data_IF_244182816599
#
_entry.id   IF_244182816599
#
_cell.length_a   1.000
_cell.length_b   1.000
_cell.length_c   1.000
_cell.angle_alpha   90.00
_cell.angle_beta   90.00
_cell.angle_gamma   90.00
#
_symmetry.space_group_name_H-M   'P 1'
#
loop_
_entity.id
_entity.type
_entity.pdbx_description
1 polymer ?
#
# COMPACT_ATOMS: atom_id res chain seq x y z
N UNK A 1 -23.02 -13.98 19.42
CA UNK A 1 -21.76 -14.12 18.53
C UNK A 1 -21.31 -12.63 18.13
N UNK A 2 -20.64 -12.05 17.73
CA UNK A 2 -20.65 -10.79 17.02
C UNK A 2 -19.85 -11.04 15.55
N UNK A 3 -21.09 -10.81 14.96
CA UNK A 3 -20.63 -11.10 12.99
C UNK A 3 -19.51 -9.73 12.57
N UNK A 4 -18.52 -10.32 12.31
CA UNK A 4 -17.45 -9.47 12.12
C UNK A 4 -17.41 -9.54 10.57
N UNK A 5 -18.04 -8.70 10.08
CA UNK A 5 -18.55 -8.72 8.67
C UNK A 5 -17.20 -7.76 8.31
N UNK A 6 -15.86 -8.75 7.73
CA UNK A 6 -15.23 -8.66 6.89
C UNK A 6 -15.41 -8.23 5.62
N UNK A 7 -14.76 -7.06 5.41
CA UNK A 7 -15.30 -6.31 4.19
C UNK A 7 -15.39 -7.45 2.65
N UNK A 8 -16.01 -7.47 1.59
CA UNK A 8 -16.09 -8.16 0.47
C UNK A 8 -14.99 -8.22 0.15
N UNK A 9 -14.39 -9.09 -0.47
CA UNK A 9 -13.02 -9.07 -1.37
C UNK A 9 -12.96 -8.12 -2.29
N UNK A 10 -13.83 -7.87 -3.44
CA UNK A 10 -13.76 -6.99 -4.44
C UNK A 10 -13.16 -5.44 -3.65
N UNK A 11 -14.29 -5.05 -2.40
CA UNK A 11 -13.73 -3.90 -1.83
C UNK A 11 -12.71 -3.77 -1.64
N UNK A 12 -11.79 -4.51 -0.93
CA UNK A 12 -10.24 -4.74 -0.60
C UNK A 12 -9.35 -4.31 -2.06
N UNK A 13 -9.73 -4.81 -2.90
CA UNK A 13 -9.08 -4.96 -4.25
C UNK A 13 -8.95 -3.88 -4.94
N UNK A 14 -10.12 -2.95 -4.99
CA UNK A 14 -10.37 -1.91 -5.26
C UNK A 14 -10.21 -0.73 -4.59
N UNK A 15 -9.87 -1.10 -3.31
CA UNK A 15 -9.05 0.16 -2.42
C UNK A 15 -8.01 -0.12 -1.98
N UNK A 16 -7.33 -1.34 -3.11
CA UNK A 16 -5.87 -1.25 -2.63
C UNK A 16 -4.93 0.07 -3.00
N UNK A 17 -3.77 -0.35 -2.58
CA UNK A 17 -2.18 0.72 -3.33
C UNK A 17 -1.42 0.30 -3.42
N UNK A 18 -0.71 0.04 -4.63
CA UNK A 18 0.70 0.19 -4.97
C UNK A 18 1.54 0.51 -4.18
N UNK A 19 2.66 -0.11 -3.51
CA UNK A 19 3.85 0.18 -2.72
C UNK A 19 5.19 -0.41 -2.96
N UNK A 20 6.24 0.13 -2.37
CA UNK A 20 7.16 -0.35 -2.27
C UNK A 20 8.05 -0.22 -1.20
N UNK A 21 9.00 -0.98 -0.31
CA UNK A 21 9.28 -0.89 1.04
C UNK A 21 11.19 -0.99 0.09
N UNK A 22 11.84 0.28 0.68
CA UNK A 22 13.15 0.20 0.49
C UNK A 22 13.92 -0.73 1.71
N UNK A 23 14.51 -1.78 0.98
CA UNK A 23 15.71 -2.61 2.31
C UNK A 23 16.72 -1.94 2.57
N UNK A 24 17.28 -0.35 1.92
CA UNK A 24 18.00 -0.02 2.61
C UNK A 24 17.45 1.04 3.49
N UNK A 25 16.71 1.60 3.84
CA UNK A 25 16.20 2.64 4.56
C UNK A 25 15.12 2.63 5.54
N UNK A 26 14.24 1.22 5.21
CA UNK A 26 13.24 0.48 6.07
C UNK A 26 11.88 1.29 5.64
N UNK A 27 12.14 2.68 4.84
CA UNK A 27 10.83 3.53 4.27
C UNK A 27 9.89 2.89 3.45
N UNK A 28 8.58 2.82 4.09
CA UNK A 28 7.63 2.36 2.87
C UNK A 28 7.25 3.63 2.01
N UNK A 29 6.86 3.52 0.69
CA UNK A 29 6.69 4.12 -0.58
C UNK A 29 5.30 3.80 -0.66
N UNK A 30 4.15 4.39 -0.73
CA UNK A 30 2.49 3.67 -1.32
C UNK A 30 2.62 5.00 -2.12
N UNK A 31 1.83 4.81 -3.20
CA UNK A 31 1.33 5.69 -4.35
C UNK A 31 -0.25 5.42 -4.50
N UNK A 32 -0.54 6.63 -4.57
CA UNK A 32 -2.39 6.43 -3.87
C UNK A 32 -3.28 6.66 -5.27
N UNK A 33 -2.70 7.42 -6.30
CA UNK A 33 -3.22 7.37 -7.95
C UNK A 33 -2.25 7.97 -8.99
N UNK A 34 -2.57 7.93 -9.53
CA UNK A 34 -1.67 8.10 -11.29
C UNK A 34 -0.83 9.25 -11.12
N UNK A 35 0.45 9.33 -11.18
CA UNK A 35 1.38 10.23 -11.14
C UNK A 35 1.65 10.81 -9.86
N UNK A 36 1.47 10.10 -8.85
CA UNK A 36 1.98 10.25 -7.32
C UNK A 36 3.23 9.89 -6.84
N UNK A 37 4.54 10.41 -7.43
CA UNK A 37 5.84 10.33 -7.45
C UNK A 37 6.28 10.15 -5.73
N UNK A 38 6.62 9.12 -5.41
CA UNK A 38 7.87 9.36 -4.00
C UNK A 38 9.51 8.80 -3.92
N UNK A 39 9.83 9.40 -3.16
CA UNK A 39 11.72 9.04 -2.99
C UNK A 39 11.92 8.50 -1.51
N UNK A 40 12.46 7.63 -1.66
CA UNK A 40 13.03 7.53 0.68
C UNK A 40 14.32 8.62 0.56
N UNK A 41 14.88 9.40 -0.51
CA UNK A 41 15.95 9.93 -0.25
C UNK A 41 17.36 9.19 0.27
N UNK A 42 17.19 8.18 0.46
CA UNK A 42 18.36 7.72 0.92
C UNK A 42 19.25 7.10 -0.45
N UNK A 43 20.82 6.29 -0.23
CA UNK A 43 21.43 6.60 -1.32
C UNK A 43 20.97 5.15 -2.33
N UNK A 44 20.20 4.21 -1.72
CA UNK A 44 19.37 3.50 -2.63
C UNK A 44 18.38 4.14 -3.66
N UNK A 45 17.59 5.38 -3.50
CA UNK A 45 17.51 6.34 -4.35
C UNK A 45 15.46 5.49 -4.54
N UNK A 46 15.12 4.75 -4.31
CA UNK A 46 13.73 3.88 -4.09
C UNK A 46 12.76 4.87 -4.55
N UNK A 47 12.29 4.34 -5.60
CA UNK A 47 10.88 5.64 -6.21
C UNK A 47 10.04 4.24 -6.40
N UNK A 48 8.42 5.18 -6.22
CA UNK A 48 7.37 5.00 -6.55
C UNK A 48 6.58 5.75 -7.57
N UNK A 49 5.70 5.81 -8.53
CA UNK A 49 5.03 6.51 -9.01
C UNK A 49 4.07 5.59 -9.90
N UNK A 50 2.66 5.65 -9.01
CA UNK A 50 1.47 4.55 -10.21
C UNK A 50 0.17 4.44 -9.41
N UNK A 51 -1.06 4.36 -10.40
CA UNK A 51 -2.28 4.23 -10.25
C UNK A 51 -2.74 2.69 -9.88
N UNK A 52 -4.07 2.52 -9.35
CA UNK A 52 -4.24 1.52 -8.80
C UNK A 52 -4.27 0.05 -9.54
N UNK A 53 -4.35 0.35 -11.10
CA UNK A 53 -4.65 -0.90 -11.93
C UNK A 53 -3.29 -0.85 -12.85
N UNK A 54 -3.30 0.12 -13.91
CA UNK A 54 -2.81 0.75 -14.96
C UNK A 54 -1.74 0.95 -15.34
N UNK A 55 -0.92 2.02 -14.13
CA UNK A 55 0.55 2.25 -14.41
C UNK A 55 1.40 2.61 -12.81
N UNK A 56 2.22 1.73 -12.98
CA UNK A 56 2.70 1.80 -11.76
C UNK A 56 4.37 1.57 -12.28
N UNK A 57 5.25 2.89 -11.51
CA UNK A 57 6.82 2.80 -12.10
C UNK A 57 7.62 2.81 -10.79
N UNK A 58 8.01 1.73 -10.77
CA UNK A 58 9.11 1.64 -9.32
C UNK A 58 10.91 1.66 -10.10
N UNK A 59 11.86 2.30 -8.81
CA UNK A 59 13.24 1.90 -9.35
C UNK A 59 13.65 2.03 -8.24
N UNK A 60 14.88 1.94 -8.20
CA UNK A 60 16.18 2.43 -6.74
C UNK A 60 17.24 2.12 -7.83
N UNK A 61 18.48 2.41 -7.32
CA UNK A 61 19.75 2.49 -7.43
C UNK A 61 20.16 1.12 -7.34
N UNK A 62 19.63 0.14 -6.63
CA UNK A 62 19.86 -1.46 -7.16
C UNK A 62 18.26 -1.58 -6.67
N UNK A 63 17.53 -2.59 -7.79
CA UNK A 63 16.10 -2.91 -7.52
C UNK A 63 16.41 -4.11 -6.46
N UNK A 64 17.21 -4.65 -6.13
CA UNK A 64 17.15 -5.75 -5.28
C UNK A 64 17.00 -5.62 -3.94
N UNK A 65 16.89 -3.98 -3.87
CA UNK A 65 16.95 -3.56 -2.55
C UNK A 65 15.53 -2.95 -2.29
N UNK A 66 15.00 -3.11 -3.23
CA UNK A 66 13.36 -2.81 -2.90
C UNK A 66 11.80 -3.89 -2.98
N UNK A 67 11.22 -3.78 -2.49
CA UNK A 67 10.54 -5.45 -1.86
C UNK A 67 8.93 -4.45 -2.60
N UNK A 68 8.03 -5.10 -3.42
CA UNK A 68 6.90 -4.47 -3.76
C UNK A 68 5.97 -5.32 -2.20
N UNK A 69 4.99 -4.04 -2.03
CA UNK A 69 4.14 -4.51 -1.31
C UNK A 69 2.86 -3.88 -2.07
N UNK A 70 1.28 -4.46 -1.80
CA UNK A 70 -0.19 -4.24 -1.95
C UNK A 70 -0.48 -3.49 -1.02
N UNK A 71 -0.98 -2.69 -0.79
CA UNK A 71 -1.73 -1.98 0.58
C UNK A 71 -3.04 -2.21 0.53
N UNK A 72 -3.65 -2.49 1.58
CA UNK A 72 -4.67 -2.46 1.50
C UNK A 72 -5.44 -1.79 2.67
N UNK A 73 -6.36 -1.33 2.90
CA UNK A 73 -7.48 -0.22 3.67
C UNK A 73 -8.05 -1.05 4.78
N UNK A 74 -7.19 -1.26 6.34
CA UNK A 74 -7.57 -2.03 7.08
C UNK A 74 -8.83 -0.55 8.35
N UNK A 75 -10.07 -1.03 7.77
CA UNK A 75 -11.23 -0.81 8.68
C UNK A 75 -11.39 -1.46 9.79
N UNK A 76 -11.18 -0.19 11.48
CA UNK A 76 -11.66 -0.94 12.76
C UNK A 76 -13.16 -0.42 12.71
N UNK A 77 -13.75 -2.02 13.55
CA UNK A 77 -14.75 -1.50 13.39
C UNK A 77 -14.80 -1.20 15.08
N UNK A 78 -15.85 0.24 15.54
CA UNK A 78 -16.33 0.41 16.82
C UNK A 78 -17.72 0.05 17.15
N UNK A 79 -17.96 -0.89 18.15
CA UNK A 79 -19.31 -1.23 18.72
C UNK A 79 -20.06 -2.40 17.35
N UNK A 80 -18.72 -2.80 16.73
CA UNK A 80 -19.24 -3.91 15.34
C UNK A 80 -20.26 -3.24 14.33
N UNK A 81 -19.57 -1.51 14.41
CA UNK A 81 -19.92 -0.43 13.09
C UNK A 81 -18.44 -0.55 12.19
N UNK A 82 -18.46 -0.87 11.17
CA UNK A 82 -17.30 -0.18 10.33
C UNK A 82 -17.21 0.91 9.91
N UNK A 83 -16.13 1.92 10.40
CA UNK A 83 -16.42 3.55 9.90
C UNK A 83 -15.90 3.52 8.71
N UNK A 84 -16.21 4.07 8.00
CA UNK A 84 -16.31 4.07 6.49
C UNK A 84 -15.16 5.22 6.23
N UNK A 85 -15.30 6.20 7.63
CA UNK A 85 -14.55 7.70 7.35
C UNK A 85 -13.38 7.97 7.58
N UNK A 86 -12.77 6.31 8.05
CA UNK A 86 -11.24 6.64 9.07
C UNK A 86 -10.35 5.13 8.10
N UNK A 87 -9.76 5.24 7.25
CA UNK A 87 -8.69 4.51 7.11
C UNK A 87 -7.56 4.65 7.73
N UNK A 88 -7.35 3.98 8.81
CA UNK A 88 -6.23 4.09 9.67
C UNK A 88 -5.15 3.47 9.75
N UNK A 89 -4.83 2.12 9.22
CA UNK A 89 -3.84 1.47 8.53
C UNK A 89 -3.61 0.32 7.49
N UNK A 90 -3.10 0.32 7.05
CA UNK A 90 -2.59 -0.17 6.18
C UNK A 90 -1.73 -1.64 5.72
N UNK A 91 -2.33 -3.09 5.85
CA UNK A 91 -1.85 -4.46 5.80
C UNK A 91 -0.89 -4.11 4.74
N UNK A 92 0.20 -4.24 4.75
CA UNK A 92 1.01 -5.33 3.92
C UNK A 92 1.22 -6.29 3.25
N UNK A 93 0.41 -6.90 2.11
CA UNK A 93 1.04 -7.94 1.39
C UNK A 93 2.28 -8.12 0.34
N UNK A 94 2.71 -8.92 1.00
CA UNK A 94 3.95 -8.66 -0.32
C UNK A 94 3.52 -9.69 -1.33
N UNK A 95 3.85 -9.17 -2.81
CA UNK A 95 3.95 -10.32 -3.62
C UNK A 95 4.75 -11.26 -3.69
N UNK A 96 4.35 -12.65 -4.26
CA UNK A 96 5.35 -13.76 -4.53
C UNK A 96 6.13 -12.96 -5.64
#
# INVERSE_FOLDING_TARGET
>A
MKNNAQPNRNFLWENSHEGIVCLCCGKVLISYYRHDYKTCGCSNGAMIDGGQIDYVRRGAINSDLIQEVIVTPVFRTKNGKVSKKKVKSYRKVYSK
#
